data_IF_627076264925
#
_entry.id   IF_627076264925
#
_cell.length_a   1.000
_cell.length_b   1.000
_cell.length_c   1.000
_cell.angle_alpha   90.00
_cell.angle_beta   90.00
_cell.angle_gamma   90.00
#
_symmetry.space_group_name_H-M   'P 1'
#
loop_
_entity.id
_entity.type
_entity.pdbx_description
1 polymer ?
#
# COMPACT_ATOMS: atom_id res chain seq x y z
N UNK A 1 11.07 -9.23 2.74
CA UNK A 1 10.76 -8.23 3.44
C UNK A 1 9.76 -7.18 3.17
N UNK A 2 8.77 -6.33 3.57
CA UNK A 2 7.86 -5.45 3.18
C UNK A 2 8.47 -4.20 2.85
N UNK A 3 8.79 -3.75 1.36
CA UNK A 3 8.54 -3.07 1.01
C UNK A 3 9.01 -1.36 1.45
N UNK A 4 7.76 -1.51 2.06
CA UNK A 4 6.76 -0.03 2.73
C UNK A 4 6.23 -0.43 4.08
N UNK A 5 6.22 -0.32 5.27
CA UNK A 5 5.87 0.44 6.40
C UNK A 5 4.69 0.48 6.11
N UNK A 6 3.80 0.20 7.33
CA UNK A 6 2.47 0.94 7.54
C UNK A 6 2.01 1.99 7.99
N UNK A 7 3.11 2.69 8.38
CA UNK A 7 2.70 4.29 8.28
C UNK A 7 2.74 5.13 6.90
N UNK A 8 3.50 4.65 6.33
CA UNK A 8 3.71 5.06 4.67
C UNK A 8 2.61 4.60 4.06
N UNK A 9 2.22 3.58 4.00
CA UNK A 9 0.65 3.23 3.83
C UNK A 9 -0.65 4.00 4.18
N UNK A 10 -0.11 4.33 5.25
CA UNK A 10 -1.76 5.25 5.94
C UNK A 10 -1.60 6.35 5.60
N UNK A 11 -0.67 7.07 5.57
CA UNK A 11 0.08 8.51 4.90
C UNK A 11 -0.18 8.63 3.56
N UNK A 12 0.00 7.86 2.56
CA UNK A 12 -0.28 7.66 1.54
C UNK A 12 -1.85 7.23 0.91
N UNK A 13 -2.87 6.75 2.01
CA UNK A 13 -4.63 6.89 1.58
C UNK A 13 -5.12 8.10 2.24
N UNK A 14 -4.48 8.48 3.48
CA UNK A 14 -4.89 9.70 4.02
C UNK A 14 -4.80 11.21 2.59
N UNK A 15 -3.07 11.12 2.11
CA UNK A 15 -2.98 12.15 0.96
C UNK A 15 -3.89 11.84 -0.41
N UNK A 16 -3.98 10.78 -0.09
CA UNK A 16 -5.51 10.58 -1.64
C UNK A 16 -6.79 11.07 -1.40
N UNK A 17 -6.88 10.70 0.00
CA UNK A 17 -8.49 11.07 0.58
C UNK A 17 -8.77 12.73 0.46
N UNK A 18 -7.23 13.33 0.65
CA UNK A 18 -7.26 15.01 0.28
C UNK A 18 -7.09 15.52 -0.94
N UNK A 19 -7.58 14.49 -2.14
CA UNK A 19 -7.66 14.57 -3.56
C UNK A 19 -6.07 14.91 -4.39
N UNK A 20 -5.11 14.04 -3.25
CA UNK A 20 -3.99 14.06 -3.99
C UNK A 20 -3.77 13.38 -4.89
N UNK A 21 -3.31 13.26 -6.44
CA UNK A 21 -2.88 11.85 -7.31
C UNK A 21 -2.20 10.88 -6.58
N UNK A 22 -2.34 9.55 -7.37
CA UNK A 22 -1.54 8.79 -6.55
C UNK A 22 -0.11 8.74 -7.06
N UNK A 23 0.47 9.95 -8.28
CA UNK A 23 1.39 9.73 -8.96
C UNK A 23 2.21 10.92 -8.11
N UNK A 24 1.72 11.68 -7.87
CA UNK A 24 2.08 12.87 -6.99
C UNK A 24 2.87 12.27 -5.51
N UNK A 25 1.76 11.59 -5.01
CA UNK A 25 2.10 10.92 -3.63
C UNK A 25 2.62 9.58 -2.94
N UNK A 26 3.29 8.97 -4.56
CA UNK A 26 4.41 7.71 -5.04
C UNK A 26 5.42 8.72 -4.74
N UNK A 27 5.38 9.56 -5.44
CA UNK A 27 6.68 10.62 -5.81
C UNK A 27 6.86 11.38 -3.98
N UNK A 28 6.16 12.04 -3.13
CA UNK A 28 6.32 11.97 -2.25
C UNK A 28 6.51 11.41 -1.24
N UNK A 29 6.12 9.92 -1.27
CA UNK A 29 6.44 9.12 -0.26
C UNK A 29 7.64 8.05 -0.68
N UNK A 30 8.18 8.03 -1.48
CA UNK A 30 9.38 7.42 -2.18
C UNK A 30 8.76 6.01 -2.92
N UNK A 31 7.70 6.00 -3.18
CA UNK A 31 7.00 4.78 -3.60
C UNK A 31 7.17 4.88 -5.53
N UNK A 32 7.43 3.26 -5.82
CA UNK A 32 8.44 3.02 -7.09
C UNK A 32 7.12 3.59 -7.88
N UNK A 33 5.88 2.66 -8.00
CA UNK A 33 4.73 3.15 -8.81
C UNK A 33 3.53 3.71 -8.09
N UNK A 34 2.93 4.64 -9.19
CA UNK A 34 1.41 5.03 -8.13
C UNK A 34 0.64 3.94 -8.51
N UNK A 35 0.25 2.89 -8.99
CA UNK A 35 -0.49 1.83 -8.86
C UNK A 35 -0.66 1.31 -7.46
N UNK A 36 0.80 1.24 -6.96
CA UNK A 36 0.90 0.66 -5.75
C UNK A 36 0.34 1.37 -4.89
N UNK A 37 0.13 2.70 -4.76
CA UNK A 37 -0.69 3.52 -3.74
C UNK A 37 -2.70 3.07 -4.11
N UNK A 38 -3.04 3.02 -5.43
CA UNK A 38 -4.12 2.49 -5.77
C UNK A 38 -4.27 1.38 -5.71
N UNK A 39 -3.64 0.55 -5.18
CA UNK A 39 -3.90 -0.82 -4.64
C UNK A 39 -4.20 -0.68 -3.31
N UNK A 40 -3.31 0.38 -2.23
CA UNK A 40 -3.57 0.50 -1.13
C UNK A 40 -5.46 0.57 -0.67
N UNK A 41 -5.19 2.23 -1.69
CA UNK A 41 -7.15 2.91 -1.67
C UNK A 41 -7.71 1.48 -2.20
N UNK A 42 -7.60 0.93 -2.80
CA UNK A 42 -8.82 -0.47 -2.78
C UNK A 42 -8.44 -1.85 -1.70
N UNK A 43 -7.34 -1.98 -0.86
CA UNK A 43 -7.30 -2.74 -0.22
C UNK A 43 -8.24 -2.02 1.32
N UNK A 44 -7.85 -0.85 1.66
CA UNK A 44 -8.27 0.02 2.76
C UNK A 44 -9.85 0.34 2.36
N UNK A 45 -10.38 0.53 0.93
CA UNK A 45 -12.04 0.73 0.76
C UNK A 45 -12.68 -0.87 1.09
N UNK A 46 -11.82 -1.76 0.68
CA UNK A 46 -12.54 -3.01 0.88
C UNK A 46 -12.84 -3.54 2.30
N UNK A 47 -11.32 -3.94 3.06
CA UNK A 47 -10.99 -4.25 4.45
C UNK A 47 -10.59 -3.43 5.34
N UNK A 48 -10.51 -1.76 5.58
CA UNK A 48 -10.05 -0.86 6.50
C UNK A 48 -8.78 -1.38 6.47
N UNK A 49 -8.42 -0.77 7.86
CA UNK A 49 -7.24 -1.00 8.23
C UNK A 49 -6.11 -2.72 8.21
N UNK A 50 -7.27 -3.51 8.52
CA UNK A 50 -7.29 -5.23 7.90
C UNK A 50 -6.67 -5.32 6.69
N UNK A 51 -6.94 -4.80 5.63
CA UNK A 51 -6.72 -4.89 4.54
C UNK A 51 -4.94 -4.50 3.96
N UNK A 52 -4.79 -3.19 4.52
CA UNK A 52 -2.80 -2.42 4.34
C UNK A 52 -2.12 -3.38 5.85
N UNK A 53 -2.73 -3.56 6.94
CA UNK A 53 -1.73 -4.58 7.24
C UNK A 53 -1.80 -6.02 6.83
N UNK A 54 -2.68 -6.82 6.43
CA UNK A 54 -2.39 -8.40 5.89
C UNK A 54 -1.54 -8.09 4.31
N UNK A 55 -1.14 -6.96 3.75
CA UNK A 55 -0.67 -6.67 2.53
C UNK A 55 0.55 -7.50 2.60
N UNK A 56 1.71 -7.01 4.03
CA UNK A 56 2.56 -7.89 4.26
C UNK A 56 2.75 -9.22 4.02
N UNK A 57 1.76 -10.09 3.95
CA UNK A 57 2.21 -11.71 4.60
C UNK A 57 1.59 -12.42 3.95
N UNK A 58 1.17 -12.25 2.43
CA UNK A 58 0.90 -13.11 1.57
C UNK A 58 2.03 -13.57 0.21
N UNK A 59 3.00 -12.74 0.53
CA UNK A 59 4.45 -13.14 -0.31
C UNK A 59 5.56 -14.15 0.03
N UNK A 60 5.36 -14.79 1.13
CA UNK A 60 5.90 -15.61 1.95
C UNK A 60 5.58 -16.95 2.46
N UNK A 61 4.56 -17.39 1.88
CA UNK A 61 3.81 -18.60 2.17
C UNK A 61 3.46 -19.24 0.84
N UNK A 62 3.59 -18.94 -0.73
CA UNK A 62 3.26 -19.67 -1.54
C UNK A 62 4.22 -19.98 -2.22
N UNK A 63 5.40 -20.22 -2.46
CA UNK A 63 6.80 -21.05 -2.06
C UNK A 63 6.87 -21.94 -1.34
N UNK A 64 6.17 -23.63 -1.53
CA UNK A 64 7.04 -24.79 -0.94
C UNK A 64 8.06 -24.59 -2.06
N UNK A 65 9.44 -24.42 -1.92
CA UNK A 65 10.81 -25.14 -2.40
C UNK A 65 11.07 -26.10 -1.95
N UNK A 66 10.94 -27.51 -2.83
CA UNK A 66 11.14 -28.55 -2.99
C UNK A 66 12.70 -28.32 -2.30
#
# INVERSE_FOLDING_TARGET
MAKYNIKTKIEAIRLYKNGIGSTTIAKRLGIFKGHTVLNWIRLWNKHGLKGITRSNTLQDTLHPSK
#
